data_IF_213580298196
#
_entry.id   IF_213580298196
#
_cell.length_a   1.000
_cell.length_b   1.000
_cell.length_c   1.000
_cell.angle_alpha   90.00
_cell.angle_beta   90.00
_cell.angle_gamma   90.00
#
_symmetry.space_group_name_H-M   'P 1'
#
loop_
_entity.id
_entity.type
_entity.pdbx_description
1 polymer ?
#
# COMPACT_ATOMS: atom_id res chain seq x y z
N UNK A 1 -8.87 -19.56 10.39
CA UNK A 1 -9.07 -20.66 9.85
C UNK A 1 -7.78 -21.59 9.85
N UNK A 2 -8.50 -22.93 9.65
CA UNK A 2 -7.69 -24.34 10.36
C UNK A 2 -6.36 -24.36 9.31
N UNK A 3 -6.55 -24.47 7.89
CA UNK A 3 -5.84 -24.55 6.98
C UNK A 3 -4.36 -23.76 6.68
N UNK A 4 -4.62 -22.78 7.11
CA UNK A 4 -3.73 -20.96 7.49
C UNK A 4 -2.46 -21.68 8.91
N UNK A 5 -3.18 -22.01 9.28
CA UNK A 5 -2.68 -22.93 11.27
C UNK A 5 -1.84 -23.68 10.88
N UNK A 6 -2.43 -24.76 10.05
CA UNK A 6 -1.33 -25.43 9.89
C UNK A 6 -0.52 -25.15 8.73
N UNK A 7 -0.45 -24.56 7.53
CA UNK A 7 0.56 -24.15 7.05
C UNK A 7 1.67 -23.67 7.46
N UNK A 8 1.10 -22.85 8.25
CA UNK A 8 2.34 -22.07 9.70
C UNK A 8 3.25 -23.04 10.40
N UNK A 9 2.56 -23.67 10.66
CA UNK A 9 3.27 -24.89 11.79
C UNK A 9 4.45 -25.57 10.87
N UNK A 10 3.49 -25.93 9.74
CA UNK A 10 4.58 -26.32 8.60
C UNK A 10 5.54 -25.58 8.21
N UNK A 11 5.69 -24.32 8.11
CA UNK A 11 6.43 -23.18 7.62
C UNK A 11 5.95 -23.47 6.17
N UNK A 12 5.53 -24.02 5.28
CA UNK A 12 5.15 -23.67 3.84
C UNK A 12 4.70 -22.52 3.57
N UNK A 13 5.55 -21.62 3.16
CA UNK A 13 5.84 -20.60 2.61
C UNK A 13 4.81 -20.47 1.04
N UNK A 14 5.70 -21.27 0.41
CA UNK A 14 4.28 -21.41 -0.98
C UNK A 14 2.74 -21.43 -0.77
N UNK A 15 2.65 -22.66 0.20
CA UNK A 15 1.24 -23.19 0.10
C UNK A 15 0.49 -21.69 0.95
N UNK A 16 1.16 -21.08 1.89
CA UNK A 16 0.85 -19.89 2.47
C UNK A 16 0.53 -18.95 1.78
N UNK A 17 1.46 -18.48 1.10
CA UNK A 17 1.34 -17.30 -0.36
C UNK A 17 0.55 -17.94 -1.13
N UNK A 18 0.30 -18.63 -1.66
CA UNK A 18 -0.90 -19.05 -2.67
C UNK A 18 -2.49 -19.24 -1.98
N UNK A 19 -2.58 -19.65 -0.78
CA UNK A 19 -3.68 -19.40 0.06
C UNK A 19 -4.23 -17.49 0.10
N UNK A 20 -3.29 -16.99 0.94
CA UNK A 20 -3.10 -15.94 0.89
C UNK A 20 -3.78 -15.23 -0.56
N UNK A 21 -2.79 -15.27 -1.55
CA UNK A 21 -3.79 -14.41 -2.64
C UNK A 21 -5.06 -15.04 -2.86
N UNK A 22 -5.84 -15.94 -2.40
CA UNK A 22 -7.25 -16.07 -2.51
C UNK A 22 -8.38 -15.29 -1.71
N UNK A 23 -7.77 -14.58 -0.51
CA UNK A 23 -8.34 -13.97 0.69
C UNK A 23 -8.60 -12.76 0.23
N UNK A 24 -9.63 -11.68 0.49
CA UNK A 24 -9.55 -10.29 0.41
C UNK A 24 -8.89 -9.79 1.99
N UNK A 25 -8.27 -8.40 1.97
CA UNK A 25 -7.58 -7.72 2.79
C UNK A 25 -8.45 -7.83 3.97
N UNK A 26 -9.53 -7.84 4.07
CA UNK A 26 -10.07 -7.68 5.13
C UNK A 26 -10.23 -8.89 5.75
N UNK A 27 -10.74 -10.44 5.17
CA UNK A 27 -10.58 -11.81 5.79
C UNK A 27 -8.96 -11.96 6.11
N UNK A 28 -7.58 -11.01 5.46
CA UNK A 28 -6.61 -11.87 6.07
C UNK A 28 -6.35 -10.44 7.49
N UNK A 29 -7.07 -9.28 7.29
CA UNK A 29 -6.63 -8.45 8.37
C UNK A 29 -7.67 -9.38 10.03
N UNK A 30 -8.60 -9.94 9.89
CA UNK A 30 -9.38 -10.75 10.61
C UNK A 30 -8.27 -12.03 11.19
N UNK A 31 -7.19 -12.58 10.29
CA UNK A 31 -6.77 -13.76 10.44
C UNK A 31 -5.33 -13.01 11.43
N UNK A 32 -5.27 -12.01 10.62
CA UNK A 32 -3.79 -11.31 11.27
C UNK A 32 -3.82 -11.16 12.98
N UNK A 33 -5.52 -10.78 13.14
CA UNK A 33 -5.50 -10.51 14.56
C UNK A 33 -5.50 -11.95 15.48
N UNK A 34 -5.34 -12.98 15.43
CA UNK A 34 -5.47 -14.84 15.30
C UNK A 34 -4.21 -15.14 15.78
N UNK A 35 -2.97 -14.34 14.92
CA UNK A 35 -1.90 -14.91 14.96
C UNK A 35 -0.47 -14.77 16.36
N UNK A 36 0.10 -14.95 16.55
CA UNK A 36 1.00 -14.72 17.09
C UNK A 36 2.31 -13.67 16.36
N UNK A 37 2.58 -12.49 16.52
CA UNK A 37 3.90 -11.42 16.56
C UNK A 37 4.81 -12.26 15.15
N UNK A 38 5.28 -13.11 15.72
CA UNK A 38 6.07 -14.34 14.51
C UNK A 38 5.59 -14.28 13.17
N UNK A 39 4.27 -15.18 13.18
CA UNK A 39 3.16 -15.51 12.68
C UNK A 39 2.38 -14.48 11.76
N UNK A 40 2.39 -12.95 12.52
CA UNK A 40 1.80 -11.90 11.71
C UNK A 40 2.84 -11.30 11.13
N UNK A 41 4.42 -11.34 10.94
CA UNK A 41 5.22 -10.77 10.38
C UNK A 41 5.42 -11.67 9.46
N UNK A 42 5.30 -12.71 9.49
CA UNK A 42 5.29 -14.19 8.21
C UNK A 42 4.77 -13.75 7.22
N UNK A 43 3.27 -13.81 7.28
CA UNK A 43 2.04 -13.38 6.77
C UNK A 43 2.38 -12.42 5.72
N UNK A 44 2.53 -11.33 6.67
CA UNK A 44 2.70 -9.75 5.67
C UNK A 44 3.75 -9.87 5.09
N UNK A 45 4.82 -10.41 5.54
CA UNK A 45 6.33 -10.63 4.39
C UNK A 45 5.79 -11.57 3.27
N UNK A 46 5.13 -12.30 3.04
CA UNK A 46 4.20 -13.16 2.20
C UNK A 46 3.35 -12.36 0.79
N UNK A 47 2.95 -10.98 1.70
CA UNK A 47 1.83 -10.27 1.03
C UNK A 47 2.81 -9.23 -0.23
N UNK A 48 1.97 -8.70 -1.40
CA UNK A 48 2.39 -7.35 -1.77
C UNK A 48 1.88 -5.67 -0.56
N UNK A 49 2.43 -4.97 -1.54
CA UNK A 49 2.39 -3.80 -0.37
C UNK A 49 1.14 -2.99 -0.12
N UNK A 50 0.23 -3.14 -1.31
CA UNK A 50 -0.92 -2.60 -1.31
C UNK A 50 -1.77 -3.38 -0.66
N UNK A 51 -1.79 -5.13 -0.65
CA UNK A 51 -2.56 -5.75 0.23
C UNK A 51 -1.83 -5.66 1.56
N UNK A 52 -0.96 -5.22 1.94
CA UNK A 52 -0.24 -4.56 3.27
C UNK A 52 -1.07 -3.42 3.75
N UNK A 53 -0.93 -2.53 2.89
CA UNK A 53 -1.37 -0.72 3.46
C UNK A 53 -3.16 -1.09 3.52
N UNK A 54 -4.24 -2.13 2.98
CA UNK A 54 -5.09 -2.47 3.02
C UNK A 54 -5.90 -3.11 4.48
N UNK A 55 -4.74 -4.13 4.54
CA UNK A 55 -5.22 -4.67 6.04
C UNK A 55 -4.43 -3.84 7.13
N UNK A 56 -3.58 -3.03 6.99
CA UNK A 56 -3.47 -2.11 8.29
C UNK A 56 -4.31 -0.80 8.44
N UNK A 57 -5.53 -0.94 7.09
CA UNK A 57 -6.51 0.15 7.35
C UNK A 57 -7.09 -0.62 8.13
N UNK A 58 -7.87 -2.21 7.80
CA UNK A 58 -8.86 -3.07 8.33
C UNK A 58 -8.53 -3.22 9.69
N UNK A 59 -7.59 -2.86 10.21
CA UNK A 59 -7.32 -3.52 11.98
C UNK A 59 -7.57 -2.27 12.84
N UNK A 60 -7.86 -2.57 14.13
CA UNK A 60 -7.83 -1.78 15.38
C UNK A 60 -6.54 -1.09 15.40
N UNK A 61 -6.68 0.24 15.90
CA UNK A 61 -6.06 1.20 16.28
C UNK A 61 -5.11 0.28 17.10
N UNK A 62 -5.53 -0.61 18.09
CA UNK A 62 -4.17 -0.71 19.17
C UNK A 62 -3.11 -1.86 18.02
N UNK A 63 -3.96 -2.69 17.41
CA UNK A 63 -3.22 -4.02 16.54
C UNK A 63 -2.93 -3.56 15.49
N UNK A 64 -3.22 -2.05 14.64
CA UNK A 64 -2.12 -1.46 14.00
C UNK A 64 -0.75 -0.88 14.38
N UNK A 65 -0.84 -0.48 15.86
CA UNK A 65 0.45 -0.02 16.67
C UNK A 65 1.29 -1.13 16.84
N UNK A 66 0.80 -2.32 16.96
CA UNK A 66 1.31 -3.44 17.01
C UNK A 66 2.64 -3.66 16.14
N UNK A 67 1.44 -3.92 15.28
CA UNK A 67 2.16 -4.23 13.17
C UNK A 67 3.02 -3.40 13.28
N UNK A 68 3.06 -2.17 13.40
CA UNK A 68 3.97 -1.29 13.22
C UNK A 68 5.57 -0.90 13.93
N UNK A 69 5.12 -2.18 15.23
CA UNK A 69 6.75 -2.01 16.49
C UNK A 69 7.18 -3.24 15.43
N UNK A 70 6.15 -4.26 14.65
CA UNK A 70 7.08 -5.44 14.69
C UNK A 70 7.92 -5.37 13.06
N UNK A 71 7.42 -4.24 12.05
CA UNK A 71 7.91 -3.98 11.32
C UNK A 71 9.82 -2.69 11.76
N UNK A 72 10.13 -2.99 11.26
CA UNK A 72 11.54 -1.69 11.03
C UNK A 72 11.30 -0.36 10.25
N UNK A 73 11.94 0.59 10.49
CA UNK A 73 11.32 2.02 9.99
C UNK A 73 11.79 1.90 8.83
N UNK A 74 12.76 0.76 8.22
CA UNK A 74 12.82 1.10 7.02
C UNK A 74 11.99 0.28 5.99
N UNK A 75 11.28 -1.05 6.73
CA UNK A 75 10.39 -1.57 6.09
C UNK A 75 9.10 -1.03 5.59
N UNK A 76 9.02 0.14 6.83
CA UNK A 76 7.54 1.20 6.84
C UNK A 76 7.77 2.26 5.86
N UNK A 77 8.81 2.59 5.88
CA UNK A 77 9.47 3.69 4.54
C UNK A 77 9.08 3.00 3.25
N UNK A 78 9.82 1.91 2.75
CA UNK A 78 9.59 1.36 2.10
C UNK A 78 8.50 0.76 1.48
N UNK A 79 7.53 0.13 2.46
CA UNK A 79 6.08 0.10 2.26
C UNK A 79 5.48 1.49 1.81
N UNK A 80 5.18 2.73 2.11
CA UNK A 80 4.78 3.98 2.33
C UNK A 80 5.29 4.62 0.68
N UNK A 81 6.64 4.81 0.42
CA UNK A 81 7.25 5.15 -1.19
C UNK A 81 6.81 4.41 -2.02
N UNK A 82 6.42 2.99 -1.78
CA UNK A 82 6.18 2.31 -3.23
C UNK A 82 4.40 2.00 -3.28
N UNK A 83 3.87 2.90 -2.21
CA UNK A 83 1.90 2.89 -2.77
C UNK A 83 1.94 4.23 -3.35
N UNK A 84 1.01 3.95 -4.34
CA UNK A 84 0.71 4.97 -5.11
C UNK A 84 0.17 6.19 -4.76
N UNK A 85 0.16 7.18 -5.04
CA UNK A 85 -0.64 8.47 -4.20
C UNK A 85 -1.61 8.26 -3.47
N UNK A 86 -2.77 8.02 -4.20
CA UNK A 86 -4.07 8.05 -3.39
C UNK A 86 -4.25 6.84 -2.31
N UNK A 87 -4.07 5.69 -2.82
CA UNK A 87 -3.97 4.87 -2.31
C UNK A 87 -2.86 5.23 -0.70
N UNK A 88 -2.15 5.77 -0.78
CA UNK A 88 -1.17 5.98 0.38
C UNK A 88 -1.98 7.12 1.25
N UNK A 89 -2.47 8.52 0.22
CA UNK A 89 -3.67 9.17 0.93
C UNK A 89 -4.87 8.22 1.87
N UNK A 90 -5.12 7.73 1.44
CA UNK A 90 -6.42 6.62 2.03
C UNK A 90 -5.97 5.83 3.06
N UNK A 91 -4.72 5.41 3.03
CA UNK A 91 -3.97 4.54 4.50
C UNK A 91 -3.73 6.03 5.44
N UNK A 92 -3.34 6.71 5.34
CA UNK A 92 -3.29 8.05 6.27
C UNK A 92 -4.86 8.72 6.79
N UNK A 93 -5.73 8.70 6.24
CA UNK A 93 -7.26 8.76 6.43
C UNK A 93 -7.60 7.90 7.65
N UNK A 94 -7.21 6.76 7.56
CA UNK A 94 -7.71 5.83 8.43
C UNK A 94 -6.75 5.74 10.01
N UNK A 95 -5.28 6.64 9.70
CA UNK A 95 -4.64 6.30 10.87
C UNK A 95 -5.16 7.97 11.82
N UNK A 96 -4.89 7.45 12.69
CA UNK A 96 -4.95 8.88 14.46
C UNK A 96 -3.73 10.10 13.63
N UNK A 97 -3.98 11.15 13.88
CA UNK A 97 -3.21 12.08 13.12
C UNK A 97 -1.70 12.17 13.87
N UNK A 98 -1.65 11.70 15.40
CA UNK A 98 -0.08 11.33 15.69
C UNK A 98 0.60 10.59 14.92
N UNK A 99 -0.11 9.30 14.27
CA UNK A 99 1.10 8.35 13.60
C UNK A 99 0.70 8.96 12.32
N UNK A 100 0.18 9.31 11.68
CA UNK A 100 0.12 9.96 10.26
C UNK A 100 1.57 11.16 10.14
N UNK A 101 1.30 12.50 11.35
CA UNK A 101 2.52 13.12 11.46
C UNK A 101 4.01 12.68 11.81
N UNK A 102 4.22 11.11 12.26
CA UNK A 102 5.40 10.55 12.18
C UNK A 102 5.50 10.17 11.55
N UNK A 103 4.60 9.07 10.21
CA UNK A 103 4.66 8.20 9.28
C UNK A 103 5.00 9.33 8.43
N UNK A 104 4.34 10.33 7.84
CA UNK A 104 4.89 11.46 6.69
C UNK A 104 6.54 11.78 6.73
N UNK A 105 6.90 11.69 8.14
CA UNK A 105 8.43 11.91 8.38
C UNK A 105 9.74 10.66 7.59
N UNK A 106 8.60 9.70 6.96
CA UNK A 106 9.82 8.57 6.25
C UNK A 106 9.30 7.99 4.70
N UNK A 107 8.35 9.28 4.46
CA UNK A 107 8.32 9.38 3.46
C UNK A 107 9.63 10.38 2.51
N UNK A 108 9.82 9.87 1.14
CA UNK A 108 10.68 10.23 0.27
C UNK A 108 10.67 12.26 0.58
N UNK A 109 11.54 12.94 0.08
CA UNK A 109 10.73 14.65 0.01
C UNK A 109 9.52 14.78 -1.28
N UNK A 110 9.66 14.06 -1.99
CA UNK A 110 8.56 14.18 -3.32
C UNK A 110 7.39 13.25 -3.55
N UNK A 111 7.49 12.09 -2.48
CA UNK A 111 6.30 11.53 -2.04
C UNK A 111 5.53 12.08 -1.17
N UNK A 112 6.31 13.24 -0.10
CA UNK A 112 5.88 13.12 0.76
C UNK A 112 4.63 14.82 0.19
N UNK A 113 5.41 15.60 -0.32
CA UNK A 113 4.91 16.79 -1.20
C UNK A 113 3.77 16.65 -1.60
N UNK A 114 3.52 15.23 -2.44
CA UNK A 114 2.60 14.63 -3.34
C UNK A 114 1.21 14.18 -2.45
N UNK A 115 1.67 13.59 -1.46
CA UNK A 115 0.67 12.97 -0.53
C UNK A 115 0.12 14.43 0.70
N UNK A 116 0.89 15.10 1.12
CA UNK A 116 0.31 16.35 1.63
C UNK A 116 -0.91 17.12 0.74
N UNK A 117 -0.18 17.24 -0.59
CA UNK A 117 -1.53 18.21 -2.08
C UNK A 117 -2.42 16.99 -1.68
N UNK A 118 -2.72 16.15 -1.80
CA UNK A 118 -4.09 14.65 -1.91
C UNK A 118 -4.78 14.78 -0.20
N UNK A 119 -3.97 14.76 1.01
CA UNK A 119 -4.58 14.96 2.47
C UNK A 119 -5.16 16.30 2.34
N UNK A 120 -4.28 17.49 1.79
CA UNK A 120 -5.28 19.01 1.37
C UNK A 120 -6.40 18.74 1.03
N UNK A 121 -7.18 17.83 0.05
CA UNK A 121 -8.04 17.91 -0.39
C UNK A 121 -9.44 17.63 1.09
N UNK A 122 -10.78 17.94 0.47
CA UNK A 122 -11.64 17.13 1.37
C UNK A 122 -11.71 16.11 1.20
N UNK A 123 -12.16 14.80 2.40
CA UNK A 123 -11.54 13.22 1.98
C UNK A 123 -12.87 12.86 1.12
N UNK A 124 -13.82 13.34 0.89
CA UNK A 124 -15.08 13.35 -0.30
C UNK A 124 -14.75 13.67 -1.65
N UNK A 125 -13.80 14.22 -1.92
CA UNK A 125 -13.18 15.10 -2.89
C UNK A 125 -12.63 14.41 -4.09
N UNK A 126 -12.65 14.78 -5.45
CA UNK A 126 -12.18 13.55 -6.58
C UNK A 126 -10.54 14.20 -6.02
N UNK A 127 -10.58 15.69 -6.03
CA UNK A 127 -8.61 15.76 -5.63
C UNK A 127 -8.29 14.48 -4.88
N UNK A 128 -9.15 14.71 -3.82
CA UNK A 128 -8.43 13.03 -2.36
C UNK A 128 -8.17 12.10 -3.59
N UNK A 129 -8.93 11.40 -3.90
CA UNK A 129 -9.55 10.25 -4.47
C UNK A 129 -8.10 9.86 -5.84
N UNK A 130 -7.68 11.28 -6.54
CA UNK A 130 -7.07 11.23 -7.55
C UNK A 130 -5.53 10.35 -7.09
N UNK A 131 -5.20 9.95 -8.44
CA UNK A 131 -3.91 9.68 -8.46
C UNK A 131 -3.12 11.28 -9.24
N UNK A 132 -2.02 11.78 -8.96
CA UNK A 132 -1.59 13.16 -9.78
C UNK A 132 -0.65 12.09 -10.70
N UNK A 133 -0.10 10.94 -10.74
CA UNK A 133 0.31 10.12 -11.56
C UNK A 133 0.25 9.90 -12.95
N UNK A 134 0.46 10.56 -13.79
CA UNK A 134 -0.24 10.52 -15.05
C UNK A 134 0.77 10.65 -16.25
N UNK A 135 0.80 10.04 -17.78
CA UNK A 135 1.70 10.38 -18.85
C UNK A 135 0.67 11.56 -19.28
N UNK A 136 1.82 12.49 -19.76
CA UNK A 136 1.28 14.08 -20.65
C UNK A 136 1.65 13.75 -21.82
N UNK A 137 0.79 14.08 -23.03
CA UNK A 137 1.46 14.26 -24.40
C UNK A 137 0.88 15.34 -24.69
N UNK A 138 1.72 15.67 -25.86
CA UNK A 138 1.74 17.31 -26.47
C UNK A 138 0.81 16.91 -27.80
N UNK A 139 0.39 17.83 -28.02
CA UNK A 139 -1.06 17.81 -29.09
C UNK A 139 -0.30 17.45 -30.63
N UNK A 140 1.33 18.32 -30.68
CA UNK A 140 2.10 17.79 -32.08
C UNK A 140 3.22 16.79 -32.31
N UNK A 141 2.95 15.94 -31.29
CA UNK A 141 3.56 14.53 -30.92
C UNK A 141 2.59 13.50 -32.38
N UNK A 142 3.82 12.96 -33.30
CA UNK A 142 3.24 11.98 -34.14
C UNK A 142 2.43 10.75 -32.96
N UNK A 143 1.97 9.81 -33.89
CA UNK A 143 1.62 8.97 -33.38
C UNK A 143 3.13 8.04 -32.49
N UNK A 144 3.76 7.67 -33.69
CA UNK A 144 4.91 6.90 -33.08
C UNK A 144 5.46 7.20 -31.81
N UNK A 145 5.53 8.94 -32.05
CA UNK A 145 6.27 9.69 -31.16
C UNK A 145 5.22 8.90 -29.52
N UNK A 146 4.65 9.74 -29.51
CA UNK A 146 3.67 9.56 -28.69
C UNK A 146 3.51 7.76 -27.82
N UNK A 147 3.62 6.84 -29.12
CA UNK A 147 3.43 5.39 -28.23
C UNK A 147 4.97 5.25 -28.09
N UNK A 148 5.85 5.73 -28.35
CA UNK A 148 7.12 5.35 -27.56
C UNK A 148 7.67 6.42 -26.59
N UNK A 149 7.06 7.33 -26.95
CA UNK A 149 7.09 8.42 -25.07
C UNK A 149 5.89 7.20 -24.08
N UNK A 150 4.83 6.96 -24.22
CA UNK A 150 4.28 6.14 -23.14
C UNK A 150 4.85 5.04 -22.92
N UNK A 151 5.43 4.17 -23.87
CA UNK A 151 6.18 2.84 -23.41
C UNK A 151 7.30 3.08 -22.20
N UNK A 152 7.91 4.72 -22.56
CA UNK A 152 9.23 4.56 -22.11
C UNK A 152 8.79 5.04 -20.60
N UNK A 153 7.59 5.68 -20.39
CA UNK A 153 7.18 6.34 -19.07
C UNK A 153 6.16 5.98 -18.33
N UNK A 154 5.11 4.95 -19.03
CA UNK A 154 4.52 4.14 -18.71
C UNK A 154 4.41 3.03 -17.14
N UNK A 155 5.82 2.30 -17.33
CA UNK A 155 5.97 1.76 -16.38
C UNK A 155 6.21 2.07 -14.98
N UNK A 156 6.47 3.35 -14.84
CA UNK A 156 6.54 3.98 -13.55
C UNK A 156 4.98 4.81 -13.40
N UNK A 157 3.81 4.46 -13.85
CA UNK A 157 2.78 5.61 -13.55
C UNK A 157 1.81 4.15 -13.64
N UNK A 158 0.31 5.11 -12.47
CA UNK A 158 -0.40 3.91 -11.93
C UNK A 158 -1.79 4.07 -13.31
N UNK A 159 -1.90 5.04 -14.42
CA UNK A 159 -2.69 5.46 -14.79
C UNK A 159 -2.78 5.56 -16.09
N UNK A 160 -2.84 4.99 -16.84
CA UNK A 160 -2.68 5.09 -18.85
C UNK A 160 -3.88 5.18 -18.91
N UNK A 161 -4.14 6.26 -19.35
CA UNK A 161 -5.33 6.62 -20.80
C UNK A 161 -4.78 6.61 -21.90
N UNK A 162 -5.82 5.54 -22.89
CA UNK A 162 -4.99 5.85 -24.35
C UNK A 162 -6.60 5.44 -25.41
#
# INVERSE_FOLDING_TARGET
MPELKSELEKKNLGAIKELLKTLKPQDIAELVEELEDQEKVLVLRLLDKETIAHIFSELPPQEREELFRLFTRKEVADLLNELDPDDRARFFDELPAEMVKKLLTYLKPEEREVTQILLNYPPDSVGHAMTPEMVELKPDMTVEDALKFIRENAPEKETIYV
#
